data_IF_266572303459
#
_entry.id   IF_266572303459
#
_cell.length_a   1.000
_cell.length_b   1.000
_cell.length_c   1.000
_cell.angle_alpha   90.00
_cell.angle_beta   90.00
_cell.angle_gamma   90.00
#
_symmetry.space_group_name_H-M   'P 1'
#
loop_
_entity.id
_entity.type
_entity.pdbx_description
1 polymer ?
#
# COMPACT_ATOMS: atom_id res chain seq x y z
N UNK A 1 -12.76 6.71 24.44
CA UNK A 1 -13.20 5.15 24.81
C UNK A 1 -13.64 4.53 23.47
N UNK A 2 -12.90 3.62 22.53
CA UNK A 2 -13.00 3.10 21.65
C UNK A 2 -13.51 1.80 21.44
N UNK A 3 -14.47 1.47 21.13
CA UNK A 3 -15.23 0.00 21.18
C UNK A 3 -14.36 -0.71 20.15
N UNK A 4 -13.93 -1.62 20.74
CA UNK A 4 -13.44 -2.64 19.60
C UNK A 4 -14.36 -4.16 19.59
N UNK A 5 -14.87 -3.86 18.89
CA UNK A 5 -16.14 -4.86 18.71
C UNK A 5 -15.48 -5.83 17.73
N UNK A 6 -15.20 -7.09 18.69
CA UNK A 6 -14.58 -8.40 17.93
C UNK A 6 -15.53 -9.26 17.27
N UNK A 7 -15.63 -9.44 15.55
CA UNK A 7 -16.23 -10.54 14.92
C UNK A 7 -15.35 -11.45 15.29
N UNK A 8 -16.42 -12.72 14.87
CA UNK A 8 -16.32 -14.36 15.47
C UNK A 8 -15.65 -14.70 14.10
N UNK A 9 -15.19 -16.08 13.86
CA UNK A 9 -14.45 -17.18 12.90
C UNK A 9 -15.59 -18.04 13.26
N UNK A 10 -16.62 -18.48 12.26
CA UNK A 10 -17.65 -19.71 12.35
C UNK A 10 -17.48 -19.96 11.06
N UNK A 11 -17.20 -21.34 11.20
CA UNK A 11 -17.31 -22.57 10.00
C UNK A 11 -17.57 -22.44 8.71
N UNK A 12 -17.00 -23.91 7.59
CA UNK A 12 -17.35 -24.24 7.05
C UNK A 12 -16.38 -25.49 6.82
N UNK A 13 -16.13 -26.78 6.48
CA UNK A 13 -16.59 -28.16 7.27
C UNK A 13 -15.52 -29.09 6.89
N UNK A 14 -15.47 -29.88 7.52
CA UNK A 14 -16.00 -31.32 7.80
C UNK A 14 -16.12 -32.29 6.54
N UNK A 15 -15.22 -33.37 6.89
CA UNK A 15 -15.44 -34.92 5.95
C UNK A 15 -14.80 -34.67 4.87
N UNK A 16 -13.33 -35.93 5.06
CA UNK A 16 -14.07 -37.31 5.10
C UNK A 16 -12.57 -38.04 5.97
N UNK A 17 -13.29 -38.39 7.16
CA UNK A 17 -12.21 -39.88 7.84
C UNK A 17 -12.42 -40.79 6.91
N UNK A 18 -11.65 -41.75 6.35
CA UNK A 18 -11.61 -42.70 6.27
C UNK A 18 -10.14 -43.58 6.69
N UNK A 19 -10.67 -44.17 7.37
CA UNK A 19 -10.03 -45.85 8.15
C UNK A 19 -8.37 -45.15 8.08
N UNK A 20 -7.83 -45.92 9.32
CA UNK A 20 -7.68 -46.83 9.63
C UNK A 20 -6.53 -47.53 9.43
N UNK A 21 -5.32 -47.78 10.06
CA UNK A 21 -4.74 -48.89 10.87
C UNK A 21 -3.75 -49.94 9.95
N UNK A 22 -2.82 -50.04 10.41
CA UNK A 22 -1.89 -51.12 10.07
C UNK A 22 -1.91 -52.08 9.09
N UNK A 23 -0.68 -51.66 8.23
CA UNK A 23 -0.34 -52.59 7.70
C UNK A 23 1.08 -53.06 7.59
N UNK A 24 1.76 -53.13 8.70
CA UNK A 24 3.01 -53.91 8.87
C UNK A 24 2.26 -55.19 9.03
N UNK A 25 3.41 -55.74 8.37
CA UNK A 25 3.29 -57.51 8.38
C UNK A 25 2.05 -58.11 7.28
N UNK A 26 2.53 -58.20 6.06
CA UNK A 26 2.41 -59.31 5.16
C UNK A 26 3.47 -59.40 3.94
N UNK A 27 4.96 -59.65 5.00
CA UNK A 27 6.02 -59.85 3.90
C UNK A 27 5.90 -61.72 4.26
N UNK A 28 5.28 -62.51 3.84
CA UNK A 28 5.52 -63.99 3.82
C UNK A 28 5.38 -64.17 2.44
N UNK A 29 6.47 -64.48 1.74
CA UNK A 29 6.90 -65.43 0.69
C UNK A 29 5.81 -66.09 0.10
N UNK A 30 5.47 -65.80 -0.98
CA UNK A 30 5.44 -66.76 -1.94
C UNK A 30 5.49 -66.27 -3.23
N UNK A 31 6.30 -66.38 -3.99
CA UNK A 31 6.11 -66.55 -5.76
C UNK A 31 4.79 -66.05 -6.39
N UNK A 32 4.67 -65.34 -7.17
CA UNK A 32 3.89 -64.95 -8.32
C UNK A 32 4.58 -63.98 -9.21
N UNK A 33 5.37 -64.28 -10.60
CA UNK A 33 5.41 -62.96 -11.61
C UNK A 33 4.69 -62.54 -12.18
N UNK A 34 4.63 -61.18 -11.70
CA UNK A 34 3.85 -60.33 -12.66
C UNK A 34 4.32 -59.24 -13.07
N UNK A 35 4.92 -58.73 -14.31
CA UNK A 35 5.60 -58.14 -15.24
C UNK A 35 5.91 -56.52 -14.69
N UNK A 36 5.29 -56.19 -13.69
CA UNK A 36 4.93 -54.44 -13.88
C UNK A 36 6.17 -53.44 -13.28
N UNK A 37 6.93 -54.58 -12.93
CA UNK A 37 8.67 -53.72 -12.39
C UNK A 37 8.68 -52.60 -13.27
N UNK A 38 8.84 -52.49 -14.59
CA UNK A 38 9.57 -51.53 -15.48
C UNK A 38 8.49 -50.21 -15.38
N UNK A 39 7.57 -50.58 -15.38
CA UNK A 39 6.27 -49.27 -15.36
C UNK A 39 5.87 -48.84 -13.70
N UNK A 40 6.12 -49.49 -12.54
CA UNK A 40 6.11 -48.93 -11.54
C UNK A 40 7.48 -48.12 -11.24
N UNK A 41 8.64 -48.76 -11.77
CA UNK A 41 9.78 -47.93 -11.70
C UNK A 41 9.87 -46.94 -12.48
N UNK A 42 9.59 -46.50 -13.61
CA UNK A 42 9.18 -45.02 -14.26
C UNK A 42 8.60 -44.22 -13.63
N UNK A 43 7.33 -44.37 -13.12
CA UNK A 43 6.27 -43.50 -12.31
C UNK A 43 7.28 -43.13 -11.33
N UNK A 44 8.02 -44.42 -10.33
CA UNK A 44 8.66 -43.76 -9.18
C UNK A 44 9.47 -42.54 -9.59
N UNK A 45 10.20 -42.66 -10.78
CA UNK A 45 11.35 -42.13 -11.32
C UNK A 45 10.62 -40.42 -11.42
N UNK A 46 9.52 -40.31 -12.02
CA UNK A 46 8.74 -39.23 -12.56
C UNK A 46 8.20 -38.47 -11.46
N UNK A 47 7.48 -38.97 -10.63
CA UNK A 47 7.44 -38.25 -8.97
C UNK A 47 8.80 -37.74 -8.43
N UNK A 48 9.86 -38.46 -8.48
CA UNK A 48 11.25 -38.33 -7.98
C UNK A 48 11.53 -36.59 -8.70
N UNK A 49 11.51 -36.44 -9.70
CA UNK A 49 11.95 -35.36 -10.84
C UNK A 49 10.72 -34.36 -10.81
N UNK A 50 9.52 -34.56 -10.44
CA UNK A 50 8.67 -33.47 -10.09
C UNK A 50 8.64 -33.10 -8.88
N UNK A 51 8.94 -33.69 -8.29
CA UNK A 51 9.31 -33.56 -6.29
C UNK A 51 10.28 -32.32 -6.27
N UNK A 52 11.47 -32.93 -7.04
CA UNK A 52 12.62 -31.72 -6.95
C UNK A 52 12.53 -30.55 -7.68
N UNK A 53 11.76 -30.34 -8.81
CA UNK A 53 11.12 -29.24 -9.12
C UNK A 53 10.27 -28.41 -8.51
N UNK A 54 9.66 -28.86 -7.98
CA UNK A 54 8.48 -28.21 -6.92
C UNK A 54 8.96 -27.62 -5.91
N UNK A 55 10.32 -28.50 -5.40
CA UNK A 55 11.29 -27.55 -4.14
C UNK A 55 12.02 -26.58 -4.59
N UNK A 56 12.66 -26.58 -5.86
CA UNK A 56 13.57 -25.48 -6.78
C UNK A 56 12.60 -24.03 -6.80
N UNK A 57 11.49 -24.73 -6.91
CA UNK A 57 10.59 -23.44 -7.33
C UNK A 57 10.11 -22.83 -6.14
N UNK A 58 10.03 -23.31 -4.84
CA UNK A 58 9.27 -23.12 -3.37
C UNK A 58 11.00 -22.44 -2.98
N UNK A 59 12.05 -22.73 -3.17
CA UNK A 59 13.27 -22.24 -2.17
C UNK A 59 13.87 -20.80 -2.99
N UNK A 60 13.29 -20.44 -4.08
CA UNK A 60 13.26 -19.76 -5.33
C UNK A 60 12.40 -18.06 -4.68
N UNK A 61 11.67 -18.50 -3.82
CA UNK A 61 10.63 -17.71 -2.41
C UNK A 61 10.94 -17.03 -1.27
N UNK A 62 12.15 -17.96 -1.15
CA UNK A 62 12.40 -17.93 0.39
C UNK A 62 13.87 -17.13 0.92
N UNK A 63 14.01 -16.11 -0.35
CA UNK A 63 14.85 -15.28 -0.04
C UNK A 63 15.29 -13.74 -0.62
N UNK A 64 14.82 -13.08 0.51
CA UNK A 64 14.47 -11.72 0.65
C UNK A 64 13.31 -11.27 2.24
N UNK A 65 14.77 -11.92 3.10
CA UNK A 65 13.99 -11.25 4.34
C UNK A 65 15.22 -10.93 5.08
N UNK A 66 16.27 -9.49 4.39
CA UNK A 66 17.35 -9.48 5.28
C UNK A 66 17.23 -9.14 6.61
N UNK A 67 17.38 -9.50 7.61
CA UNK A 67 17.72 -8.87 9.22
C UNK A 67 18.56 -7.40 9.20
N UNK A 68 18.00 -6.79 9.80
CA UNK A 68 18.51 -5.49 9.71
C UNK A 68 17.70 -4.85 11.32
N UNK A 69 17.55 -5.73 12.13
CA UNK A 69 17.50 -5.71 13.97
C UNK A 69 18.65 -4.40 14.22
N UNK A 70 17.96 -3.20 14.37
CA UNK A 70 18.08 -2.39 15.12
C UNK A 70 17.01 -1.73 15.86
N UNK A 71 17.38 -2.48 17.80
CA UNK A 71 16.44 -2.10 18.63
C UNK A 71 15.89 -0.88 18.71
N UNK A 72 15.28 0.12 18.50
CA UNK A 72 14.43 0.83 18.86
C UNK A 72 13.09 0.68 19.01
N UNK A 73 12.59 0.84 20.21
CA UNK A 73 11.28 0.39 21.22
C UNK A 73 10.26 1.11 20.03
N UNK A 74 9.16 1.04 19.67
CA UNK A 74 7.89 1.32 19.07
C UNK A 74 7.40 2.15 20.54
N UNK A 75 7.41 3.09 20.90
CA UNK A 75 6.34 4.12 20.50
C UNK A 75 6.38 4.24 19.76
N UNK A 76 5.45 3.66 18.70
CA UNK A 76 4.23 4.11 17.42
C UNK A 76 3.64 5.60 17.62
N UNK A 77 4.41 6.50 17.86
CA UNK A 77 3.91 8.14 17.49
C UNK A 77 4.10 8.16 16.03
N UNK A 78 2.80 8.11 15.07
CA UNK A 78 2.86 8.55 13.66
C UNK A 78 4.10 10.03 13.24
N UNK A 79 5.05 9.47 13.07
CA UNK A 79 5.48 10.33 12.38
C UNK A 79 5.38 9.89 11.07
N UNK A 80 4.60 10.60 10.40
CA UNK A 80 4.14 11.06 9.19
C UNK A 80 5.43 11.83 9.00
N UNK A 81 6.53 11.15 7.92
CA UNK A 81 7.67 11.97 7.39
C UNK A 81 6.98 13.60 6.72
N UNK A 82 6.58 14.41 8.01
CA UNK A 82 5.99 16.08 7.88
C UNK A 82 7.00 16.46 6.72
N UNK A 83 7.15 16.62 5.99
CA UNK A 83 8.28 17.45 4.99
C UNK A 83 7.70 19.33 5.73
N UNK A 84 8.82 19.52 6.57
CA UNK A 84 8.98 20.89 6.88
C UNK A 84 8.86 21.80 5.66
N UNK A 85 7.58 22.34 6.08
CA UNK A 85 6.24 22.96 5.80
C UNK A 85 7.15 24.79 5.58
N UNK A 86 7.40 25.63 4.20
CA UNK A 86 7.77 27.10 4.07
C UNK A 86 6.53 28.12 3.81
N UNK A 87 7.05 29.23 4.25
CA UNK A 87 6.05 30.51 3.94
C UNK A 87 6.14 30.55 2.25
N UNK A 88 5.10 30.65 1.95
CA UNK A 88 4.83 30.76 0.38
C UNK A 88 6.02 31.80 -0.58
N UNK A 89 5.63 32.60 0.67
CA UNK A 89 6.49 34.43 0.65
C UNK A 89 7.96 34.58 0.82
N UNK A 90 8.18 34.17 1.73
CA UNK A 90 9.56 34.19 2.27
C UNK A 90 10.57 33.38 2.29
N UNK A 91 9.93 32.28 2.46
CA UNK A 91 10.12 30.87 2.23
C UNK A 91 10.69 30.50 4.19
N UNK A 92 10.40 31.27 4.89
CA UNK A 92 11.07 30.59 6.24
C UNK A 92 9.85 29.60 6.48
N UNK A 93 10.71 28.91 7.84
CA UNK A 93 9.66 27.42 7.77
C UNK A 93 8.49 27.85 8.72
N UNK A 94 7.92 27.34 8.56
CA UNK A 94 6.31 27.29 9.11
C UNK A 94 5.59 26.18 9.68
N UNK A 95 5.27 26.53 11.19
CA UNK A 95 3.90 25.18 11.35
C UNK A 95 2.86 24.73 10.30
N UNK A 96 2.20 23.23 10.48
CA UNK A 96 1.21 23.39 9.84
C UNK A 96 -0.02 23.96 10.41
N UNK A 97 -0.15 24.17 11.67
CA UNK A 97 -1.08 24.79 12.36
C UNK A 97 -1.29 26.47 12.55
N UNK A 98 -0.47 27.02 12.34
CA UNK A 98 0.00 28.44 11.78
C UNK A 98 -0.83 29.05 10.78
N UNK A 99 -1.57 30.23 11.14
CA UNK A 99 -2.50 30.40 9.96
C UNK A 99 -1.55 31.78 9.17
N UNK A 100 -0.17 32.30 9.98
CA UNK A 100 0.26 33.55 9.65
C UNK A 100 1.74 33.12 10.30
N UNK A 101 2.80 34.04 8.98
CA UNK A 101 4.15 33.48 8.75
C UNK A 101 4.35 34.47 10.08
N UNK A 102 5.43 33.85 11.31
CA UNK A 102 6.01 34.80 12.00
C UNK A 102 7.28 35.60 11.80
N UNK A 103 7.90 35.41 10.55
CA UNK A 103 8.66 36.13 10.21
C UNK A 103 8.21 37.44 8.94
N UNK A 104 7.43 36.96 7.98
CA UNK A 104 6.86 38.03 7.27
C UNK A 104 5.48 38.48 7.46
N UNK A 105 4.91 38.01 8.41
CA UNK A 105 3.33 38.54 9.26
C UNK A 105 2.32 38.01 8.38
N UNK A 106 2.95 37.76 6.62
CA UNK A 106 1.73 37.03 5.78
C UNK A 106 1.16 36.02 6.23
N UNK A 107 -0.27 35.81 5.54
CA UNK A 107 -1.68 35.06 6.22
C UNK A 107 -0.87 33.75 5.07
N UNK A 108 -0.47 32.01 5.23
CA UNK A 108 -0.21 31.10 4.75
C UNK A 108 -1.49 30.59 3.94
N UNK A 109 -1.20 30.38 2.40
CA UNK A 109 -1.90 29.66 1.69
C UNK A 109 -2.05 28.28 1.67
N UNK A 110 -3.29 27.83 2.10
CA UNK A 110 -3.90 26.28 2.10
C UNK A 110 -4.10 26.02 1.12
N UNK A 111 -3.84 24.70 0.76
CA UNK A 111 -4.54 23.62 -0.32
C UNK A 111 -6.31 23.49 0.27
N UNK A 112 -6.77 24.54 -1.09
CA UNK A 112 -8.39 23.91 -0.63
C UNK A 112 -8.75 22.54 -0.27
N UNK A 113 -7.73 21.46 -0.77
CA UNK A 113 -7.97 20.04 -1.25
C UNK A 113 -7.62 19.32 -0.05
N UNK A 114 -6.26 19.24 0.03
CA UNK A 114 -5.35 18.55 1.23
C UNK A 114 -5.21 19.01 2.40
N UNK A 115 -5.49 20.33 2.47
CA UNK A 115 -5.64 21.26 3.94
C UNK A 115 -4.30 21.91 4.41
N UNK A 116 -3.02 21.23 3.56
CA UNK A 116 -1.62 21.40 3.75
C UNK A 116 -1.83 22.86 3.74
N UNK A 117 -0.01 23.36 3.76
CA UNK A 117 0.19 24.62 3.53
C UNK A 117 0.78 24.61 2.40
N UNK A 118 0.71 25.41 1.21
CA UNK A 118 1.70 25.52 -0.13
C UNK A 118 2.95 26.19 0.62
N UNK A 119 4.22 25.71 0.13
CA UNK A 119 5.40 25.66 0.33
C UNK A 119 5.81 26.61 -0.95
N UNK A 120 7.30 27.00 -0.65
CA UNK A 120 7.77 27.94 -1.37
C UNK A 120 8.32 26.82 -3.12
N UNK A 121 8.23 26.91 -3.93
CA UNK A 121 8.27 25.86 -5.28
C UNK A 121 7.36 24.63 -5.38
N UNK A 122 6.26 25.03 -4.40
CA UNK A 122 5.18 24.08 -4.58
C UNK A 122 4.53 24.72 -6.22
N UNK A 123 4.17 23.92 -7.05
CA UNK A 123 2.95 24.21 -8.13
C UNK A 123 1.73 24.70 -7.80
N UNK A 124 1.71 25.67 -7.85
CA UNK A 124 0.07 26.36 -7.95
C UNK A 124 -0.91 26.65 -8.94
N UNK A 125 -2.43 25.92 -8.67
CA UNK A 125 -3.18 26.52 -9.09
C UNK A 125 -4.34 27.22 -8.30
N UNK A 126 -4.69 27.98 -9.01
CA UNK A 126 -5.76 28.69 -9.05
C UNK A 126 -7.38 28.50 -9.87
N UNK A 127 -8.34 28.40 -9.27
CA UNK A 127 -9.62 28.98 -9.70
C UNK A 127 -9.49 30.05 -10.49
N UNK A 128 -10.06 29.96 -11.59
CA UNK A 128 -10.49 31.14 -12.39
C UNK A 128 -11.83 32.45 -12.31
N UNK A 129 -12.54 31.54 -11.29
CA UNK A 129 -13.86 32.23 -11.05
C UNK A 129 -13.71 33.01 -9.09
N UNK A 130 -13.49 32.15 -8.35
CA UNK A 130 -13.43 32.62 -7.52
C UNK A 130 -11.47 32.83 -6.64
N UNK A 131 -10.69 32.70 -7.75
CA UNK A 131 -9.48 32.63 -7.27
C UNK A 131 -8.64 31.66 -6.09
N UNK A 132 -9.46 30.95 -5.25
CA UNK A 132 -9.48 29.96 -4.74
C UNK A 132 -7.88 28.88 -4.88
N UNK A 133 -6.94 28.95 -4.43
CA UNK A 133 -5.72 28.76 -4.16
C UNK A 133 -5.66 27.00 -3.78
N UNK A 134 -4.61 26.19 -5.04
CA UNK A 134 -4.05 24.88 -4.34
C UNK A 134 -3.66 24.35 -5.29
N UNK A 135 -2.51 22.97 -4.24
CA UNK A 135 -1.68 22.52 -5.05
C UNK A 135 -2.15 22.06 -6.61
N UNK A 136 -1.54 22.30 -7.45
CA UNK A 136 -2.18 22.25 -9.20
C UNK A 136 -2.40 20.96 -8.96
N UNK A 137 -1.68 19.75 -8.62
CA UNK A 137 -2.10 18.27 -8.92
C UNK A 137 -3.41 17.72 -8.03
N UNK A 138 -3.51 18.07 -6.79
CA UNK A 138 -4.74 18.00 -6.22
C UNK A 138 -6.09 18.72 -6.66
N UNK A 139 -6.07 19.85 -6.91
CA UNK A 139 -6.82 20.81 -7.95
C UNK A 139 -7.21 20.36 -8.89
N UNK A 140 -6.50 19.87 -9.86
CA UNK A 140 -6.41 19.64 -11.07
C UNK A 140 -7.50 17.88 -11.38
N UNK A 141 -6.95 17.23 -9.97
CA UNK A 141 -7.83 15.56 -9.88
C UNK A 141 -8.56 15.57 -9.34
N UNK A 142 -9.16 16.95 -8.27
CA UNK A 142 -10.51 17.31 -7.96
C UNK A 142 -10.94 17.82 -8.65
N UNK A 143 -10.75 18.65 -9.72
CA UNK A 143 -11.61 19.54 -11.22
C UNK A 143 -11.91 18.37 -12.30
N UNK A 144 -10.89 17.68 -12.29
CA UNK A 144 -10.73 16.15 -13.57
C UNK A 144 -11.77 14.88 -13.00
N UNK A 145 -12.07 15.06 -11.55
CA UNK A 145 -13.06 13.82 -11.33
C UNK A 145 -14.60 14.10 -10.76
N UNK A 146 -14.37 15.57 -10.57
CA UNK A 146 -15.89 16.29 -10.01
C UNK A 146 -16.75 17.52 -10.75
N UNK A 147 -15.53 17.77 -11.56
CA UNK A 147 -16.17 18.50 -12.82
C UNK A 147 -15.93 20.49 -12.02
N UNK A 148 -15.84 19.97 -10.98
CA UNK A 148 -16.45 21.37 -10.25
C UNK A 148 -15.05 22.07 -8.84
N UNK A 149 -14.91 23.12 -8.88
CA UNK A 149 -14.09 24.10 -7.82
C UNK A 149 -14.52 23.47 -6.43
N UNK A 150 -13.43 22.91 -5.69
CA UNK A 150 -13.90 22.52 -3.61
C UNK A 150 -14.27 23.37 -2.84
N UNK A 151 -14.11 25.44 -3.76
CA UNK A 151 -14.45 26.28 -2.24
C UNK A 151 -15.84 26.67 -2.86
N UNK A 152 -15.49 27.57 -4.29
CA UNK A 152 -17.02 27.95 -4.32
C UNK A 152 -18.18 26.96 -5.17
N UNK A 153 -17.81 25.77 -5.60
CA UNK A 153 -18.93 24.70 -6.17
C UNK A 153 -19.36 25.27 -8.02
N UNK A 154 -18.58 26.31 -8.54
CA UNK A 154 -18.93 26.41 -9.37
C UNK A 154 -18.24 25.18 -10.22
N UNK A 155 -18.93 24.87 -11.64
CA UNK A 155 -18.53 24.14 -12.74
C UNK A 155 -17.40 24.69 -13.38
N UNK A 156 -16.24 23.84 -13.52
CA UNK A 156 -15.20 24.27 -14.50
C UNK A 156 -15.07 23.15 -15.32
N UNK A 157 -14.14 23.24 -16.61
CA UNK A 157 -13.53 22.65 -17.10
C UNK A 157 -11.94 22.50 -16.75
N UNK A 158 -11.00 21.49 -16.73
CA UNK A 158 -9.86 21.58 -16.38
C UNK A 158 -9.10 22.75 -17.05
N UNK A 159 -9.04 22.94 -18.04
CA UNK A 159 -7.91 24.35 -18.33
C UNK A 159 -8.70 25.81 -17.83
N UNK A 160 -9.66 25.92 -17.08
CA UNK A 160 -9.87 27.27 -16.29
C UNK A 160 -9.27 26.92 -15.07
N UNK A 161 -8.37 26.19 -14.86
CA UNK A 161 -7.01 26.07 -13.99
C UNK A 161 -5.91 26.75 -14.10
N UNK A 162 -6.11 28.00 -13.69
CA UNK A 162 -4.61 28.75 -14.20
C UNK A 162 -3.47 28.31 -13.07
N UNK A 163 -2.47 27.78 -13.60
CA UNK A 163 -0.84 27.75 -12.79
C UNK A 163 -0.43 28.89 -12.64
N UNK A 164 0.19 29.23 -11.48
CA UNK A 164 0.70 30.46 -11.00
C UNK A 164 2.48 30.25 -10.93
N UNK A 165 2.82 30.14 -11.92
CA UNK A 165 4.31 29.70 -11.29
C UNK A 165 5.03 30.74 -11.47
N UNK A 166 5.18 31.38 -9.63
CA UNK A 166 6.27 32.40 -9.69
C UNK A 166 5.86 33.80 -9.34
N UNK A 167 4.71 34.15 -8.50
CA UNK A 167 4.67 35.27 -8.26
C UNK A 167 5.68 36.27 -7.59
N UNK A 168 6.44 36.31 -8.12
CA UNK A 168 7.88 37.20 -7.30
C UNK A 168 7.32 37.99 -6.73
#
# INVERSE_FOLDING_TARGET
MVNNKKMPLIIIGLLLSISGGTFASIYVNRASSFTFGPIIAAIAVLFSIIGIVVIVIAKKRAGETKEGQIHTSLETNKIRKSKRQTCYWCGFPVDNHSEFCSDCGRKLSRCTVCKLNISIGDVVGKCSYCESVGHFTHLFEWVKTKGTCPYCLQKMPTDAIIEVSNLK
#
